data_IF_205096816396
#
_entry.id   IF_205096816396
#
_cell.length_a   1.000
_cell.length_b   1.000
_cell.length_c   1.000
_cell.angle_alpha   90.00
_cell.angle_beta   90.00
_cell.angle_gamma   90.00
#
_symmetry.space_group_name_H-M   'P 1'
#
loop_
_entity.id
_entity.type
_entity.pdbx_description
1 polymer ?
#
# COMPACT_ATOMS: atom_id res chain seq x y z
N UNK A 1 -11.52 21.61 36.62
CA UNK A 1 -12.31 21.36 35.79
C UNK A 1 -11.28 19.88 35.31
N UNK A 2 -11.75 18.36 35.44
CA UNK A 2 -11.24 17.58 35.06
C UNK A 2 -12.07 16.80 33.56
N UNK A 3 -11.43 17.10 32.95
CA UNK A 3 -12.00 16.32 31.21
C UNK A 3 -12.39 14.34 31.81
N UNK A 4 -13.52 14.19 31.36
CA UNK A 4 -13.93 12.92 31.47
C UNK A 4 -13.25 12.29 30.37
N UNK A 5 -12.89 11.26 30.62
CA UNK A 5 -12.54 10.64 29.13
C UNK A 5 -14.04 8.97 28.87
N UNK A 6 -14.18 9.25 27.74
CA UNK A 6 -15.33 8.68 27.49
C UNK A 6 -14.97 6.72 27.38
N UNK A 7 -15.45 5.66 28.21
CA UNK A 7 -15.67 4.70 28.16
C UNK A 7 -15.50 3.99 26.42
N UNK A 8 -14.88 2.93 26.21
CA UNK A 8 -14.53 2.06 24.85
C UNK A 8 -15.40 0.76 25.44
N UNK A 9 -16.33 0.41 24.18
CA UNK A 9 -16.64 -0.88 24.37
C UNK A 9 -16.03 -1.81 24.34
N UNK A 10 -16.27 -2.80 24.92
CA UNK A 10 -15.85 -4.31 24.93
C UNK A 10 -16.15 -5.43 24.43
N UNK A 11 -14.55 -6.02 23.54
CA UNK A 11 -15.16 -6.68 22.49
C UNK A 11 -15.07 -8.13 22.66
N UNK A 12 -15.43 -8.84 22.11
CA UNK A 12 -16.06 -10.15 22.36
C UNK A 12 -15.11 -11.25 21.45
N UNK A 13 -14.44 -11.96 22.07
CA UNK A 13 -13.60 -13.18 21.59
C UNK A 13 -14.31 -14.38 20.81
N UNK A 14 -14.34 -13.96 19.48
CA UNK A 14 -14.31 -15.19 18.30
C UNK A 14 -13.44 -15.92 17.79
N UNK A 15 -12.41 -16.28 18.63
CA UNK A 15 -11.15 -16.80 18.50
C UNK A 15 -11.09 -17.48 16.65
N UNK A 16 -10.40 -17.18 15.52
CA UNK A 16 -10.01 -18.01 14.49
C UNK A 16 -7.95 -17.92 14.55
N UNK A 17 -7.64 -18.65 14.76
CA UNK A 17 -5.81 -18.89 14.81
C UNK A 17 -5.23 -17.86 13.93
N UNK A 18 -4.45 -16.90 14.76
CA UNK A 18 -3.46 -16.37 14.20
C UNK A 18 -1.93 -17.14 13.79
N UNK A 19 -2.67 -18.00 12.61
CA UNK A 19 -1.20 -18.00 11.93
C UNK A 19 -1.37 -17.98 10.49
N UNK A 20 -0.99 -16.63 9.91
CA UNK A 20 -0.73 -16.92 8.24
C UNK A 20 -0.40 -15.31 8.98
N UNK A 21 1.54 -15.49 8.60
CA UNK A 21 2.51 -14.68 8.09
C UNK A 21 2.29 -13.17 7.95
N UNK A 22 3.47 -12.16 8.53
CA UNK A 22 3.42 -11.10 8.58
C UNK A 22 3.87 -10.84 7.67
N UNK A 23 4.54 -11.97 6.75
CA UNK A 23 4.92 -10.80 4.97
C UNK A 23 3.60 -10.79 3.98
N UNK A 24 3.11 -11.34 4.06
CA UNK A 24 1.60 -10.73 3.18
C UNK A 24 1.09 -9.22 3.43
N UNK A 25 1.35 -9.02 5.10
CA UNK A 25 0.68 -7.47 5.42
C UNK A 25 1.78 -6.53 5.03
N UNK A 26 2.97 -6.85 4.43
CA UNK A 26 3.41 -5.85 3.89
C UNK A 26 3.75 -5.94 2.46
N UNK A 27 3.71 -7.52 1.62
CA UNK A 27 3.78 -7.20 0.09
C UNK A 27 2.20 -6.90 -0.33
N UNK A 28 0.93 -6.91 0.21
CA UNK A 28 -0.27 -6.93 -0.29
C UNK A 28 -0.97 -5.69 0.44
N UNK A 29 -0.47 -5.32 2.24
CA UNK A 29 -1.47 -4.96 2.99
C UNK A 29 -1.11 -3.21 2.76
N UNK A 30 -0.18 -2.71 2.91
CA UNK A 30 -0.16 -1.58 2.60
C UNK A 30 -0.17 -0.95 1.18
N UNK A 31 0.10 -1.73 -0.11
CA UNK A 31 -0.81 -0.86 -1.01
C UNK A 31 -1.82 -0.48 -1.35
N UNK A 32 -2.87 -1.73 -0.76
CA UNK A 32 -4.51 -1.75 -0.49
C UNK A 32 -4.78 -0.39 -0.03
N UNK A 33 -4.37 0.27 1.47
CA UNK A 33 -4.56 1.50 1.95
C UNK A 33 -4.15 2.08 1.15
N UNK A 34 -3.30 2.52 0.31
CA UNK A 34 -3.01 3.53 -0.69
C UNK A 34 -3.95 3.70 -1.68
N UNK A 35 -3.82 2.92 -2.34
CA UNK A 35 -5.34 2.72 -3.53
C UNK A 35 -7.01 2.54 -3.27
N UNK A 36 -7.12 2.61 -1.64
CA UNK A 36 -7.83 3.00 -1.94
C UNK A 36 -8.43 4.77 -1.86
N UNK A 37 -7.13 5.43 -1.52
CA UNK A 37 -7.34 6.93 -1.11
C UNK A 37 -5.94 7.12 -2.34
N UNK A 38 -5.63 7.29 -3.29
CA UNK A 38 -4.06 7.42 -3.76
C UNK A 38 -4.12 8.77 -3.83
N UNK A 39 -4.71 9.71 -4.09
CA UNK A 39 -4.88 11.36 -4.06
C UNK A 39 -4.63 11.92 -2.85
N UNK A 40 -4.67 11.29 -2.02
CA UNK A 40 -4.21 11.47 -0.50
C UNK A 40 -2.86 11.68 0.03
N UNK A 41 -2.00 10.34 -0.97
CA UNK A 41 -0.46 10.12 -1.00
C UNK A 41 0.02 11.01 -2.15
N UNK A 42 -0.47 11.85 -2.89
CA UNK A 42 -0.09 12.04 -4.38
C UNK A 42 -0.28 11.44 -5.67
N UNK A 43 -0.69 10.30 -5.89
CA UNK A 43 -0.85 9.24 -6.63
C UNK A 43 -2.36 10.08 -7.14
N UNK A 44 -1.83 10.08 -8.71
CA UNK A 44 -3.36 10.07 -9.70
C UNK A 44 -3.64 8.45 -10.76
N UNK A 45 -2.95 7.98 -10.33
CA UNK A 45 -3.11 6.34 -11.51
C UNK A 45 -2.65 5.34 -10.74
N UNK A 46 -3.95 4.61 -10.12
CA UNK A 46 -3.45 3.42 -9.35
C UNK A 46 -2.77 2.11 -10.23
N UNK A 47 -3.87 2.05 -11.33
CA UNK A 47 -3.81 0.66 -11.85
C UNK A 47 -2.71 0.92 -13.47
N UNK A 48 -2.67 2.06 -14.07
CA UNK A 48 -2.33 2.25 -14.84
C UNK A 48 -0.48 1.64 -14.51
N UNK A 49 0.23 1.16 -15.32
CA UNK A 49 1.67 0.72 -15.18
C UNK A 49 2.21 2.24 -15.83
N UNK A 50 3.13 2.92 -15.43
CA UNK A 50 4.28 4.05 -15.47
C UNK A 50 4.99 3.88 -16.72
N UNK A 51 5.55 2.32 -17.11
CA UNK A 51 6.01 2.17 -18.18
C UNK A 51 5.86 0.79 -18.68
N UNK A 52 6.03 0.37 -20.04
CA UNK A 52 5.18 -0.37 -20.33
C UNK A 52 4.73 0.19 -22.07
N UNK A 53 3.63 -0.46 -22.29
CA UNK A 53 2.88 -0.95 -23.83
C UNK A 53 1.68 -1.12 -23.60
N UNK A 54 0.91 -1.05 -24.47
CA UNK A 54 -0.56 -1.42 -24.62
C UNK A 54 -1.51 -0.76 -24.09
N UNK A 55 -2.70 -0.58 -24.21
CA UNK A 55 -3.71 -0.04 -23.97
C UNK A 55 -4.94 -1.27 -22.78
N UNK A 56 -5.68 -1.20 -21.89
CA UNK A 56 -5.85 0.20 -21.55
C UNK A 56 -4.60 0.26 -19.89
N UNK A 57 -4.25 -0.54 -19.57
CA UNK A 57 -3.42 -0.21 -18.47
C UNK A 57 -1.81 -0.47 -18.45
N UNK A 58 -1.28 0.02 -20.10
CA UNK A 58 0.48 0.45 -20.22
C UNK A 58 1.30 -1.18 -19.75
N UNK A 59 0.44 -2.67 -20.12
CA UNK A 59 1.13 -3.37 -19.75
C UNK A 59 0.40 -4.56 -20.39
N UNK A 60 2.09 -5.26 -20.84
CA UNK A 60 1.80 -6.23 -21.82
C UNK A 60 3.09 -6.92 -21.06
N UNK A 61 2.94 -8.74 -20.69
CA UNK A 61 3.80 -9.63 -20.45
C UNK A 61 5.05 -9.63 -21.17
N UNK A 62 5.11 -9.43 -22.75
CA UNK A 62 5.71 -8.69 -23.56
C UNK A 62 5.65 -8.02 -24.21
N UNK A 63 5.92 -6.69 -24.44
CA UNK A 63 7.67 -5.93 -24.45
C UNK A 63 7.90 -5.43 -22.88
N UNK A 64 8.99 -5.73 -21.78
CA UNK A 64 8.97 -5.60 -20.61
C UNK A 64 9.78 -3.92 -20.63
N UNK A 65 9.99 -3.04 -19.57
CA UNK A 65 10.32 -2.31 -20.04
C UNK A 65 12.06 -2.52 -19.69
N UNK A 66 12.67 -1.03 -20.30
CA UNK A 66 13.96 -1.71 -20.64
C UNK A 66 13.78 -2.33 -22.33
N UNK A 67 13.06 -2.77 -23.02
CA UNK A 67 12.98 -3.09 -24.30
C UNK A 67 12.67 -1.61 -25.07
N UNK A 68 13.22 -1.33 -26.75
CA UNK A 68 12.80 -0.52 -27.11
C UNK A 68 11.57 -0.14 -27.48
N UNK A 69 10.46 -1.27 -27.11
CA UNK A 69 8.72 -0.76 -27.86
C UNK A 69 8.11 -0.55 -25.88
N UNK A 70 9.18 -0.64 -25.01
CA UNK A 70 8.35 -0.52 -23.89
C UNK A 70 8.69 1.71 -23.60
N UNK A 71 7.83 2.15 -23.07
CA UNK A 71 7.78 3.53 -23.20
C UNK A 71 7.18 3.94 -21.65
N UNK A 72 7.82 4.92 -20.76
CA UNK A 72 7.68 5.61 -19.41
C UNK A 72 7.43 6.71 -19.63
N UNK A 73 6.13 6.92 -19.16
CA UNK A 73 5.48 8.41 -18.94
C UNK A 73 6.44 9.09 -17.86
N UNK A 74 6.48 10.65 -18.00
CA UNK A 74 7.31 11.74 -17.65
C UNK A 74 7.50 11.63 -16.35
N UNK A 75 5.78 11.41 -15.85
CA UNK A 75 6.04 11.69 -13.84
C UNK A 75 5.51 10.23 -13.50
N UNK A 76 6.67 9.41 -12.93
CA UNK A 76 6.34 8.38 -11.91
C UNK A 76 5.90 8.71 -10.60
N UNK A 77 6.44 9.66 -10.61
CA UNK A 77 6.06 9.78 -9.28
C UNK A 77 4.42 10.39 -8.87
N UNK A 78 3.57 10.18 -10.25
CA UNK A 78 1.88 9.85 -10.23
C UNK A 78 1.45 9.13 -10.52
N UNK A 79 2.41 7.34 -10.33
CA UNK A 79 1.94 6.31 -10.76
C UNK A 79 2.39 5.67 -9.41
N UNK A 80 1.21 3.92 -9.30
CA UNK A 80 1.62 3.58 -7.73
C UNK A 80 2.32 2.63 -8.52
N UNK A 81 2.27 1.69 -10.05
CA UNK A 81 3.15 1.05 -10.63
C UNK A 81 4.09 0.95 -11.65
N UNK A 82 4.67 0.87 -11.58
CA UNK A 82 6.54 0.74 -12.39
C UNK A 82 5.93 0.27 -13.67
N UNK A 83 5.76 -1.28 -13.74
CA UNK A 83 6.28 -2.14 -14.94
C UNK A 83 4.61 -3.31 -14.81
N UNK A 84 4.20 -2.97 -13.63
CA UNK A 84 2.76 -4.20 -13.60
C UNK A 84 3.69 -5.07 -12.45
N UNK A 85 4.64 -5.35 -12.19
CA UNK A 85 5.30 -5.83 -11.06
C UNK A 85 5.72 -5.10 -10.11
N UNK A 86 6.38 -4.37 -9.80
CA UNK A 86 7.47 -3.73 -9.23
C UNK A 86 6.17 -2.25 -9.19
N UNK A 87 6.84 -1.66 -8.12
CA UNK A 87 6.20 -0.25 -7.52
C UNK A 87 6.98 0.87 -7.80
N UNK A 88 6.25 2.05 -8.09
CA UNK A 88 7.55 2.94 -8.25
C UNK A 88 8.35 3.63 -6.98
N UNK A 89 9.34 4.39 -7.33
CA UNK A 89 9.81 5.08 -6.14
C UNK A 89 9.54 5.87 -5.23
N UNK A 90 8.10 6.32 -5.32
CA UNK A 90 7.62 7.14 -4.94
C UNK A 90 5.99 6.50 -3.86
N UNK A 91 5.79 5.16 -4.82
CA UNK A 91 4.70 4.72 -3.73
C UNK A 91 6.15 3.81 -3.07
N UNK A 92 7.26 3.45 -3.32
CA UNK A 92 8.02 2.52 -2.12
C UNK A 92 8.44 3.87 -0.97
N UNK A 93 8.33 5.22 -1.35
CA UNK A 93 8.78 6.14 -0.44
C UNK A 93 7.44 6.15 0.86
N UNK A 94 6.17 6.14 0.31
CA UNK A 94 4.75 6.24 1.15
C UNK A 94 5.17 4.56 1.67
N UNK A 95 5.52 3.59 1.26
CA UNK A 95 5.17 2.09 1.83
C UNK A 95 6.13 2.38 3.27
N UNK A 96 7.22 2.49 2.87
CA UNK A 96 8.56 2.81 3.64
C UNK A 96 8.46 3.66 4.83
N UNK A 97 7.76 5.06 4.65
CA UNK A 97 7.57 6.24 5.48
C UNK A 97 6.05 5.40 6.92
N UNK A 98 4.93 4.60 5.60
CA UNK A 98 4.12 4.07 6.65
C UNK A 98 4.74 3.18 7.63
N UNK A 99 5.82 2.07 6.97
CA UNK A 99 6.15 1.35 7.97
C UNK A 99 7.21 1.86 9.11
N UNK A 100 7.60 2.90 8.66
CA UNK A 100 8.50 3.32 9.84
C UNK A 100 7.75 4.16 11.30
N UNK A 101 6.57 5.06 10.70
CA UNK A 101 6.21 6.31 11.06
C UNK A 101 4.74 6.10 11.04
N UNK A 102 4.59 4.87 10.92
CA UNK A 102 2.97 3.74 11.98
C UNK A 102 3.43 3.97 13.02
N UNK A 103 2.79 4.58 13.74
CA UNK A 103 2.68 3.88 15.36
C UNK A 103 2.32 1.86 15.36
N UNK A 104 2.78 1.23 16.05
CA UNK A 104 2.66 0.05 15.90
C UNK A 104 1.31 -0.11 15.83
N UNK A 105 0.91 -0.46 14.82
CA UNK A 105 -0.71 -1.23 14.73
C UNK A 105 -0.43 -2.35 15.68
N UNK A 106 0.37 -2.77 16.54
CA UNK A 106 0.83 -4.06 17.35
C UNK A 106 1.39 -3.19 18.94
N UNK A 107 1.04 -2.08 19.37
CA UNK A 107 1.15 -1.70 20.39
C UNK A 107 -0.28 -1.16 21.27
N UNK A 108 -1.01 -0.85 20.60
CA UNK A 108 -2.27 -0.20 21.02
C UNK A 108 -3.64 -1.69 20.70
N UNK A 109 -3.15 -2.06 20.04
CA UNK A 109 -4.11 -3.12 19.82
C UNK A 109 -3.31 -4.59 20.23
N UNK A 110 -2.47 -5.00 20.97
CA UNK A 110 -1.40 -5.59 22.03
C UNK A 110 -1.90 -5.60 23.22
N UNK A 111 -2.10 -4.08 23.77
CA UNK A 111 -2.69 -4.02 25.47
C UNK A 111 -3.97 -4.54 25.25
N UNK A 112 -4.15 -5.19 24.16
CA UNK A 112 -6.23 -6.06 24.79
C UNK A 112 -5.82 -7.40 24.27
N UNK A 113 -4.68 -7.99 24.71
CA UNK A 113 -4.09 -9.14 24.73
C UNK A 113 -2.79 -9.87 25.38
N UNK A 114 -3.12 -9.08 26.65
CA UNK A 114 -2.25 -9.86 27.86
C UNK A 114 -3.16 -9.96 29.05
#
# INVERSE_FOLDING_TARGET
MAITLSSKPSCNNSGHSFHMLSSHMLITGLPILVMKNPNQYGFKESFKACCGTGDPYNFEVFPVCGTPSASAYPSPSQYINWDGVHLTEAMYKVHIDMFLNARPLTLASVTCWT
#
